data_IF_487897884553
#
_entry.id   IF_487897884553
#
_cell.length_a   1.000
_cell.length_b   1.000
_cell.length_c   1.000
_cell.angle_alpha   90.00
_cell.angle_beta   90.00
_cell.angle_gamma   90.00
#
_symmetry.space_group_name_H-M   'P 1'
#
loop_
_entity.id
_entity.type
_entity.pdbx_description
1 polymer ?
#
# COMPACT_ATOMS: atom_id res chain seq x y z
N UNK A 1 -28.74 -13.46 -5.97
CA UNK A 1 -27.82 -12.67 -6.43
C UNK A 1 -27.73 -11.52 -6.77
N UNK A 2 -27.26 -10.22 -6.24
CA UNK A 2 -27.21 -8.90 -6.35
C UNK A 2 -25.95 -9.28 -7.49
N UNK A 3 -25.64 -8.40 -8.52
CA UNK A 3 -24.61 -7.53 -9.11
C UNK A 3 -23.93 -7.53 -8.48
N UNK A 4 -22.94 -7.65 -8.42
CA UNK A 4 -21.33 -7.46 -7.79
C UNK A 4 -21.29 -6.26 -9.11
N UNK A 5 -21.53 -5.32 -8.41
CA UNK A 5 -21.41 -3.63 -8.39
C UNK A 5 -20.22 -3.31 -9.31
N UNK A 6 -20.40 -2.99 -10.36
CA UNK A 6 -19.16 -2.09 -11.60
C UNK A 6 -18.38 -1.53 -10.79
N UNK A 7 -17.38 -1.93 -9.94
CA UNK A 7 -16.54 -1.06 -8.97
C UNK A 7 -15.76 -0.80 -9.97
N UNK A 8 -15.34 0.42 -10.35
CA UNK A 8 -14.20 0.96 -11.31
C UNK A 8 -12.63 0.38 -10.54
N UNK A 9 -12.18 -0.52 -11.91
CA UNK A 9 -11.08 -1.51 -12.15
C UNK A 9 -9.90 -0.68 -12.34
N UNK A 10 -8.76 -0.31 -11.94
CA UNK A 10 -7.31 0.67 -12.18
C UNK A 10 -6.88 0.21 -13.76
N UNK A 11 -7.42 0.81 -14.58
CA UNK A 11 -6.43 0.04 -15.94
C UNK A 11 -4.55 0.46 -15.60
N UNK A 12 -4.14 -1.03 -16.12
CA UNK A 12 -2.68 -0.83 -15.69
C UNK A 12 -1.93 -1.49 -16.90
N UNK A 13 -2.64 -1.49 -18.12
CA UNK A 13 -2.70 -1.94 -19.28
C UNK A 13 -0.96 -1.40 -19.90
N UNK A 14 -1.22 -0.18 -19.92
CA UNK A 14 0.30 0.70 -20.21
C UNK A 14 1.49 0.62 -18.80
N UNK A 15 1.01 0.58 -18.34
CA UNK A 15 1.91 0.65 -17.01
C UNK A 15 3.41 0.07 -17.32
N UNK A 16 3.46 -0.96 -17.68
CA UNK A 16 5.21 -1.53 -17.31
C UNK A 16 5.84 -0.86 -19.01
N UNK A 17 5.47 -0.33 -19.28
CA UNK A 17 5.62 0.94 -20.66
C UNK A 17 6.15 2.28 -20.41
N UNK A 18 5.39 2.35 -19.59
CA UNK A 18 5.63 3.95 -19.10
C UNK A 18 6.70 3.97 -17.61
N UNK A 19 6.33 2.78 -16.83
CA UNK A 19 7.74 2.33 -15.74
C UNK A 19 8.94 2.70 -16.53
N UNK A 20 8.97 1.79 -17.92
CA UNK A 20 10.52 1.67 -18.48
C UNK A 20 11.05 2.85 -19.14
N UNK A 21 9.58 4.22 -19.28
CA UNK A 21 10.43 5.65 -20.11
C UNK A 21 11.03 5.99 -18.90
N UNK A 22 10.76 5.94 -17.50
CA UNK A 22 11.77 6.38 -16.57
C UNK A 22 12.66 6.44 -16.10
N UNK A 23 13.46 6.87 -16.23
CA UNK A 23 15.19 7.04 -16.20
C UNK A 23 15.69 6.25 -14.88
N UNK A 24 14.77 6.83 -13.75
CA UNK A 24 15.18 6.14 -12.53
C UNK A 24 14.92 4.83 -12.17
N UNK A 25 13.99 4.28 -13.12
CA UNK A 25 13.47 2.65 -13.13
C UNK A 25 14.52 2.36 -13.88
N UNK A 26 14.54 2.34 -15.28
CA UNK A 26 15.22 1.62 -15.83
C UNK A 26 16.90 1.47 -15.25
N UNK A 27 17.63 3.19 -14.73
CA UNK A 27 19.03 2.89 -14.58
C UNK A 27 18.95 1.91 -13.07
N UNK A 28 17.92 2.41 -12.56
CA UNK A 28 18.31 0.93 -10.95
C UNK A 28 18.22 -0.69 -11.50
N UNK A 29 17.50 -0.54 -12.51
CA UNK A 29 17.06 -2.12 -13.16
C UNK A 29 18.32 -2.77 -14.13
N UNK A 30 18.51 -1.78 -14.27
CA UNK A 30 19.75 -2.53 -15.42
C UNK A 30 20.95 -2.55 -15.14
N UNK A 31 21.17 -2.22 -13.53
CA UNK A 31 22.46 -2.76 -13.10
C UNK A 31 21.98 -4.13 -12.54
N UNK A 32 22.89 -5.27 -12.46
CA UNK A 32 22.90 -6.56 -12.96
C UNK A 32 21.77 -7.31 -12.55
N UNK A 33 21.94 -6.91 -10.60
CA UNK A 33 21.06 -8.26 -9.83
C UNK A 33 20.10 -6.85 -8.95
N UNK A 34 19.77 -5.83 -9.29
CA UNK A 34 18.76 -5.34 -8.90
C UNK A 34 17.15 -5.72 -9.15
N UNK A 35 16.19 -5.37 -8.32
CA UNK A 35 14.82 -5.72 -8.40
C UNK A 35 13.95 -4.33 -7.57
N UNK A 36 12.65 -4.56 -7.56
CA UNK A 36 12.11 -3.16 -7.59
C UNK A 36 12.53 -3.36 -5.64
N UNK A 37 11.81 -4.31 -5.32
CA UNK A 37 11.99 -4.55 -3.80
C UNK A 37 12.72 -5.67 -3.39
N UNK A 38 14.08 -5.20 -2.54
CA UNK A 38 15.02 -6.53 -2.40
C UNK A 38 14.72 -7.16 -1.18
N UNK A 39 14.31 -8.05 -0.75
CA UNK A 39 14.12 -9.02 0.51
C UNK A 39 12.62 -8.94 1.04
N UNK A 40 12.66 -8.81 2.36
CA UNK A 40 11.67 -8.83 2.90
C UNK A 40 11.91 -7.22 2.91
N UNK A 41 11.22 -6.54 2.54
CA UNK A 41 10.93 -4.91 2.68
C UNK A 41 10.16 -4.15 3.75
N UNK A 42 10.40 -3.16 4.73
CA UNK A 42 9.30 -3.01 5.67
C UNK A 42 8.53 -1.67 5.04
N UNK A 43 7.50 -1.77 5.16
CA UNK A 43 6.46 -0.60 5.10
C UNK A 43 6.65 0.68 5.58
N UNK A 44 7.35 1.53 4.90
CA UNK A 44 8.10 3.17 5.83
C UNK A 44 7.93 4.20 4.69
N UNK A 45 8.02 5.33 5.27
CA UNK A 45 7.74 6.25 4.71
C UNK A 45 9.35 6.40 3.77
N UNK A 46 10.53 6.54 4.08
CA UNK A 46 11.98 6.22 3.78
C UNK A 46 11.93 5.54 2.15
N UNK A 47 11.82 4.26 1.98
CA UNK A 47 11.70 3.10 1.64
C UNK A 47 10.40 4.06 0.29
N UNK A 48 9.71 4.21 0.47
CA UNK A 48 9.12 4.89 -0.81
C UNK A 48 9.69 6.45 -0.80
N UNK A 49 10.59 7.00 -0.34
CA UNK A 49 11.08 8.18 -1.09
C UNK A 49 12.42 7.97 -1.58
N UNK A 50 12.91 6.12 -2.14
CA UNK A 50 13.75 5.95 -2.51
C UNK A 50 13.84 5.95 -4.20
N UNK A 51 14.56 6.46 -5.00
CA UNK A 51 14.17 7.21 -5.95
C UNK A 51 13.59 6.49 -7.05
N UNK A 52 13.54 5.29 -7.04
CA UNK A 52 13.50 4.05 -8.45
C UNK A 52 12.07 3.64 -7.92
N UNK A 53 11.41 4.11 -6.46
CA UNK A 53 10.09 3.50 -5.70
C UNK A 53 9.14 4.79 -5.78
N UNK A 54 9.72 5.60 -5.39
CA UNK A 54 8.87 6.89 -5.71
C UNK A 54 8.56 7.69 -7.14
N UNK A 55 9.37 7.22 -7.70
CA UNK A 55 8.78 7.37 -9.65
C UNK A 55 7.67 6.09 -10.05
N UNK A 56 8.01 5.02 -9.37
CA UNK A 56 6.81 4.15 -9.62
C UNK A 56 5.73 4.54 -8.67
N UNK A 57 5.71 5.08 -7.48
CA UNK A 57 4.44 5.29 -6.97
C UNK A 57 3.90 6.64 -7.78
N UNK A 58 4.93 7.69 -7.87
CA UNK A 58 3.69 8.70 -8.68
C UNK A 58 3.37 8.13 -9.92
N UNK A 59 3.78 7.45 -11.09
CA UNK A 59 2.90 6.88 -12.05
C UNK A 59 1.98 6.08 -11.63
N UNK A 60 2.26 5.40 -10.77
CA UNK A 60 0.97 4.17 -10.47
C UNK A 60 -0.44 5.34 -9.54
N UNK A 61 0.05 6.53 -8.99
CA UNK A 61 -0.80 6.96 -8.23
C UNK A 61 -1.51 7.98 -9.20
N UNK A 62 -0.87 8.50 -10.43
CA UNK A 62 -1.29 9.19 -11.41
C UNK A 62 -2.34 8.51 -11.94
N UNK A 63 -2.51 7.02 -12.15
CA UNK A 63 -3.48 6.55 -13.00
C UNK A 63 -4.52 6.39 -11.61
N UNK A 64 -4.55 6.17 -10.43
CA UNK A 64 -5.07 5.99 -9.40
C UNK A 64 -6.14 7.41 -9.40
N UNK A 65 -5.70 8.50 -9.21
CA UNK A 65 -6.22 9.44 -9.11
C UNK A 65 -7.50 9.79 -10.90
N UNK A 66 -6.74 9.65 -11.72
CA UNK A 66 -7.73 9.84 -12.89
C UNK A 66 -8.99 8.53 -13.18
N UNK A 67 -9.32 7.30 -12.21
CA UNK A 67 -9.68 6.62 -12.06
C UNK A 67 -10.92 6.56 -10.64
N UNK A 68 -12.20 6.85 -11.33
CA UNK A 68 -13.24 6.73 -9.94
C UNK A 68 -13.27 6.05 -9.14
N UNK A 69 -13.19 7.01 -7.88
CA UNK A 69 -12.98 5.73 -6.33
C UNK A 69 -12.02 5.52 -5.69
N UNK A 70 -10.91 6.09 -7.27
CA UNK A 70 -9.21 5.63 -6.33
C UNK A 70 -8.97 4.48 -6.15
N UNK A 71 -9.42 3.19 -6.89
CA UNK A 71 -8.99 1.44 -6.67
C UNK A 71 -7.71 1.12 -6.45
N UNK A 72 -7.56 0.23 -5.27
CA UNK A 72 -6.44 0.02 -5.78
C UNK A 72 -5.96 -1.07 -6.88
N UNK A 73 -4.48 -1.44 -6.78
CA UNK A 73 -4.20 -1.29 -8.46
C UNK A 73 -4.18 -3.25 -8.31
N UNK A 74 -4.96 -4.01 -9.31
CA UNK A 74 -5.41 -5.03 -9.36
C UNK A 74 -3.93 -6.02 -9.72
N UNK A 75 -3.98 -7.22 -8.85
CA UNK A 75 -2.30 -7.85 -8.52
C UNK A 75 -2.44 -8.56 -9.97
N UNK A 76 -3.16 -9.09 -10.68
CA UNK A 76 -2.78 -10.13 -11.78
C UNK A 76 -2.52 -9.19 -12.78
N UNK A 77 -2.92 -8.33 -13.47
CA UNK A 77 -2.37 -7.31 -14.51
C UNK A 77 -2.08 -6.82 -13.50
N UNK A 78 -1.51 -6.27 -12.36
CA UNK A 78 0.42 -5.30 -12.26
C UNK A 78 1.52 -6.43 -12.05
N UNK A 79 1.32 -7.53 -12.50
CA UNK A 79 1.85 -8.88 -12.24
C UNK A 79 2.92 -8.99 -13.64
N UNK A 80 1.80 -8.96 -14.65
CA UNK A 80 1.73 -8.97 -16.02
C UNK A 80 2.76 -7.95 -16.68
N UNK A 81 2.16 -6.55 -16.18
CA UNK A 81 3.11 -5.48 -16.43
C UNK A 81 4.56 -5.23 -15.50
N UNK A 82 4.57 -5.83 -14.19
CA UNK A 82 5.83 -5.78 -13.67
C UNK A 82 6.87 -6.64 -14.13
N UNK A 83 6.43 -8.12 -14.60
CA UNK A 83 6.89 -9.11 -16.01
C UNK A 83 7.31 -7.94 -17.11
N UNK A 84 6.64 -7.34 -17.58
CA UNK A 84 7.19 -6.49 -18.85
C UNK A 84 8.06 -5.68 -18.86
N UNK A 85 8.53 -4.96 -17.41
CA UNK A 85 8.78 -3.51 -17.34
C UNK A 85 10.30 -4.79 -17.08
N UNK A 86 10.56 -5.63 -16.52
CA UNK A 86 11.89 -6.16 -15.95
C UNK A 86 12.34 -7.05 -17.08
N UNK A 87 11.15 -7.50 -18.35
CA UNK A 87 12.01 -8.13 -19.26
C UNK A 87 12.34 -6.69 -20.52
N UNK A 88 11.61 -5.51 -20.60
CA UNK A 88 11.93 -4.45 -21.12
C UNK A 88 13.28 -3.95 -20.91
N UNK A 89 13.74 -3.61 -19.12
CA UNK A 89 15.14 -3.20 -18.54
C UNK A 89 16.14 -4.53 -19.15
N UNK A 90 15.60 -5.37 -19.75
CA UNK A 90 16.72 -6.74 -20.07
C UNK A 90 16.98 -7.55 -19.03
N UNK A 91 16.15 -7.63 -18.02
CA UNK A 91 15.72 -8.96 -17.22
C UNK A 91 15.10 -10.00 -17.42
N UNK A 92 15.36 -10.73 -18.29
CA UNK A 92 14.77 -12.02 -18.55
C UNK A 92 15.02 -13.23 -17.24
N UNK A 93 15.73 -13.24 -16.41
CA UNK A 93 15.64 -14.10 -15.33
C UNK A 93 15.19 -13.69 -14.23
N UNK A 94 14.12 -12.90 -13.92
CA UNK A 94 13.86 -12.28 -12.82
C UNK A 94 12.38 -13.73 -12.41
N UNK A 95 13.13 -14.06 -10.92
CA UNK A 95 11.64 -14.73 -10.23
C UNK A 95 10.79 -15.02 -10.18
N UNK A 96 9.38 -15.81 -10.52
CA UNK A 96 8.40 -15.29 -10.43
C UNK A 96 7.50 -15.07 -9.51
N UNK A 97 8.39 -15.56 -7.93
CA UNK A 97 7.76 -15.04 -6.66
C UNK A 97 8.42 -13.83 -6.07
N UNK A 98 9.65 -13.13 -7.12
CA UNK A 98 9.98 -12.00 -6.94
C UNK A 98 8.70 -10.74 -7.79
N UNK A 99 8.45 -11.15 -8.27
CA UNK A 99 7.46 -10.29 -9.64
C UNK A 99 6.19 -10.15 -8.75
N UNK A 100 6.12 -11.99 -8.30
CA UNK A 100 4.50 -11.82 -6.76
C UNK A 100 4.45 -10.69 -5.80
N UNK A 101 5.77 -10.68 -5.22
CA UNK A 101 6.20 -10.14 -4.43
C UNK A 101 6.42 -8.30 -4.65
N UNK A 102 6.63 -7.94 -5.50
CA UNK A 102 6.71 -6.05 -5.57
C UNK A 102 5.39 -6.10 -6.29
N UNK A 103 4.22 -7.26 -6.76
CA UNK A 103 3.19 -6.47 -7.22
C UNK A 103 2.70 -6.10 -5.96
N UNK A 104 2.56 -6.73 -4.62
CA UNK A 104 2.11 -6.73 -3.70
C UNK A 104 2.61 -5.67 -2.66
N UNK A 105 4.01 -5.32 -2.98
CA UNK A 105 4.47 -4.13 -2.76
C UNK A 105 4.24 -3.13 -2.87
N UNK A 106 3.96 -2.75 -4.28
CA UNK A 106 3.36 -1.98 -4.69
C UNK A 106 2.13 -1.63 -4.48
N UNK A 107 1.15 -2.40 -4.14
CA UNK A 107 -0.21 -2.19 -3.75
C UNK A 107 -0.25 -1.46 -2.60
N UNK A 108 0.98 -2.48 -1.18
CA UNK A 108 1.03 -1.85 0.09
C UNK A 108 1.43 -0.46 0.18
N UNK A 109 2.53 -0.27 -0.99
CA UNK A 109 3.02 1.59 -0.86
C UNK A 109 1.76 2.21 -1.14
N UNK A 110 1.08 1.96 -1.76
CA UNK A 110 -0.12 2.75 -2.65
C UNK A 110 -1.34 2.76 -1.27
N UNK A 111 -1.35 2.02 -0.96
CA UNK A 111 -1.86 1.54 0.13
C UNK A 111 -2.01 2.84 1.65
N UNK A 112 -0.44 2.51 1.72
CA UNK A 112 0.47 3.56 2.76
C UNK A 112 0.13 4.96 2.29
N UNK A 113 0.39 5.62 1.08
CA UNK A 113 0.48 6.78 0.55
C UNK A 113 -1.42 6.76 1.10
N UNK A 114 -2.15 6.31 0.07
CA UNK A 114 -3.70 6.83 0.42
C UNK A 114 -4.13 7.24 2.13
N UNK A 115 -3.83 5.97 2.77
CA UNK A 115 -3.84 6.16 4.75
C UNK A 115 -3.24 7.73 4.86
N UNK A 116 -1.83 8.15 4.29
CA UNK A 116 -1.13 8.79 4.95
C UNK A 116 -1.71 10.49 4.61
N UNK A 117 -2.69 10.52 3.45
CA UNK A 117 -2.85 11.24 2.73
C UNK A 117 -4.67 11.47 3.33
N UNK A 118 -5.06 10.95 3.58
CA UNK A 118 -6.51 10.47 4.68
C UNK A 118 -6.35 10.76 6.09
N UNK A 119 -5.33 10.58 6.34
CA UNK A 119 -4.33 10.91 7.92
C UNK A 119 -4.43 12.45 7.92
N UNK A 120 -3.81 13.08 7.07
CA UNK A 120 -3.37 14.31 6.74
C UNK A 120 -2.37 14.45 7.75
N UNK A 121 -1.26 12.98 7.71
CA UNK A 121 0.03 13.34 8.27
C UNK A 121 0.91 13.56 6.87
N UNK A 122 1.12 15.18 7.36
CA UNK A 122 2.01 15.51 6.05
C UNK A 122 3.39 14.89 6.93
N UNK A 123 3.87 13.76 6.11
CA UNK A 123 5.51 13.49 6.38
C UNK A 123 6.64 14.79 6.06
N UNK A 124 7.69 14.74 7.35
CA UNK A 124 8.27 15.46 6.78
C UNK A 124 9.81 15.16 5.81
N UNK A 125 9.32 14.30 5.15
CA UNK A 125 10.10 14.02 4.29
C UNK A 125 9.29 14.60 2.82
N UNK A 126 9.73 15.46 2.45
CA UNK A 126 9.41 16.00 1.24
C UNK A 126 8.95 15.17 0.02
N UNK A 127 9.63 14.25 -0.08
CA UNK A 127 9.24 13.17 -1.48
C UNK A 127 8.45 12.70 -1.22
N UNK A 128 8.04 12.18 -0.65
CA UNK A 128 6.91 11.63 0.34
C UNK A 128 5.06 12.41 -0.25
N UNK A 129 6.08 13.38 0.57
CA UNK A 129 4.68 14.67 0.87
C UNK A 129 4.28 15.21 -0.80
N UNK A 130 4.95 15.17 -1.88
CA UNK A 130 5.03 15.51 -3.75
C UNK A 130 3.77 14.03 -3.45
N UNK A 131 4.47 12.46 -3.41
CA UNK A 131 3.14 11.69 -3.44
C UNK A 131 1.86 11.95 -2.53
N UNK A 132 1.43 12.36 -1.12
CA UNK A 132 0.45 12.95 -1.18
C UNK A 132 -0.37 14.24 -1.72
N UNK A 133 0.36 14.51 -2.38
CA UNK A 133 -0.16 15.78 -2.94
C UNK A 133 -1.02 15.60 -4.53
N UNK A 134 -0.05 14.38 -4.97
CA UNK A 134 -0.95 13.86 -6.29
C UNK A 134 -1.67 13.16 -5.34
N UNK A 135 -2.53 12.78 -4.61
CA UNK A 135 -3.87 12.19 -4.23
C UNK A 135 -4.83 13.67 -3.80
N UNK A 136 -4.13 14.39 -3.07
CA UNK A 136 -4.83 15.84 -2.21
C UNK A 136 -3.68 16.61 -2.84
N UNK A 137 -4.20 17.60 -4.02
CA UNK A 137 -3.33 18.71 -4.02
C UNK A 137 -3.89 19.67 -2.81
N UNK A 138 -4.63 19.88 -2.35
CA UNK A 138 -5.28 20.66 -1.31
C UNK A 138 -4.51 20.95 0.31
N UNK A 139 -3.83 19.37 0.14
CA UNK A 139 -2.57 19.32 1.37
C UNK A 139 -1.55 20.16 0.82
N UNK A 140 -1.11 21.51 0.22
CA UNK A 140 -0.51 22.43 0.03
C UNK A 140 -0.82 23.92 0.81
N UNK A 141 -1.84 24.07 1.00
CA UNK A 141 -2.46 24.74 1.54
C UNK A 141 -1.86 24.46 3.40
N UNK A 142 -2.29 23.57 3.73
CA UNK A 142 -2.60 23.33 5.41
C UNK A 142 -1.03 23.33 5.79
N UNK A 143 0.42 23.56 5.50
CA UNK A 143 1.13 23.78 5.92
C UNK A 143 1.94 23.06 6.63
N UNK A 144 3.33 22.28 6.58
CA UNK A 144 3.90 21.72 7.55
C UNK A 144 3.30 22.20 8.91
N UNK A 145 2.44 21.49 9.79
CA UNK A 145 1.89 21.40 10.79
C UNK A 145 2.32 20.14 11.85
N UNK A 146 4.17 20.41 11.69
CA UNK A 146 4.37 19.96 13.09
C UNK A 146 3.75 19.43 14.18
N UNK A 147 3.61 18.30 14.51
CA UNK A 147 3.30 17.12 15.60
C UNK A 147 2.16 18.32 16.50
N UNK A 148 0.84 17.11 16.93
CA UNK A 148 0.33 17.29 18.14
C UNK A 148 -1.22 18.41 17.56
N UNK A 149 -1.95 17.89 16.82
CA UNK A 149 -3.44 18.62 17.25
C UNK A 149 -3.87 17.75 16.75
N UNK A 150 -4.36 16.30 17.17
CA UNK A 150 -5.47 15.68 17.13
C UNK A 150 -6.40 15.96 17.71
N UNK A 151 -6.82 17.04 17.82
CA UNK A 151 -8.40 17.63 18.12
C UNK A 151 -9.35 18.35 17.14
N UNK A 152 -10.37 17.61 16.85
CA UNK A 152 -11.65 17.78 16.17
C UNK A 152 -11.61 18.63 14.60
N UNK A 153 -11.79 17.83 13.68
CA UNK A 153 -13.50 18.14 13.00
C UNK A 153 -13.12 17.29 11.78
N UNK A 154 -13.75 16.21 11.90
CA UNK A 154 -14.59 15.58 11.32
C UNK A 154 -15.93 16.43 10.38
N UNK A 155 -15.99 17.09 9.37
CA UNK A 155 -17.48 16.73 9.29
C UNK A 155 -17.38 16.45 7.61
N UNK A 156 -17.93 15.12 7.17
CA UNK A 156 -18.94 15.31 6.05
C UNK A 156 -17.76 15.08 4.81
N UNK A 157 -16.88 13.50 4.77
CA UNK A 157 -17.23 12.67 3.78
C UNK A 157 -17.95 11.63 3.88
N UNK A 158 -19.18 11.96 2.75
CA UNK A 158 -20.26 10.79 2.21
C UNK A 158 -20.25 9.87 2.20
N UNK A 159 -20.81 8.56 3.11
CA UNK A 159 -21.41 7.01 4.21
C UNK A 159 -20.89 6.46 2.75
N UNK A 160 -20.07 6.47 2.02
CA UNK A 160 -19.55 5.23 1.09
C UNK A 160 -18.25 4.53 1.67
N UNK A 161 -17.40 4.98 2.55
CA UNK A 161 -16.20 4.62 2.56
C UNK A 161 -15.91 3.41 4.50
N UNK A 162 -16.77 3.05 4.53
CA UNK A 162 -17.28 2.24 5.62
C UNK A 162 -16.61 0.99 5.60
N UNK A 163 -16.86 -0.01 4.03
CA UNK A 163 -16.19 -0.90 3.99
C UNK A 163 -14.86 -1.66 3.95
N UNK A 164 -13.64 -0.12 3.76
CA UNK A 164 -12.74 -0.32 3.33
C UNK A 164 -11.68 -0.94 4.58
N UNK A 165 -12.22 -0.72 6.01
CA UNK A 165 -11.57 -1.51 7.16
C UNK A 165 -11.62 -3.12 7.26
N UNK A 166 -12.17 -3.77 6.44
CA UNK A 166 -12.56 -5.53 6.36
C UNK A 166 -11.60 -5.77 5.54
N UNK A 167 -11.00 -4.91 4.50
CA UNK A 167 -10.09 -5.97 3.45
C UNK A 167 -8.16 -6.36 3.91
N UNK A 168 -8.15 -4.90 4.87
CA UNK A 168 -7.06 -5.20 5.44
C UNK A 168 -6.48 -6.08 6.70
N UNK A 169 -7.84 -7.06 6.96
CA UNK A 169 -7.78 -8.01 8.21
C UNK A 169 -7.60 -9.44 7.53
N UNK A 170 -7.90 -9.76 6.23
CA UNK A 170 -7.81 -10.76 5.54
C UNK A 170 -5.99 -11.60 5.23
N UNK A 171 -5.06 -11.35 5.20
CA UNK A 171 -3.68 -10.88 4.73
C UNK A 171 -3.37 -11.15 6.21
N UNK A 172 -3.12 -12.21 6.40
CA UNK A 172 -2.23 -12.56 7.74
C UNK A 172 -2.69 -14.71 8.19
N UNK A 173 -2.63 -15.15 6.83
CA UNK A 173 -2.85 -16.59 7.85
C UNK A 173 -2.49 -17.76 6.84
N UNK A 174 -0.84 -17.21 5.55
CA UNK A 174 0.05 -18.19 5.45
C UNK A 174 1.25 -17.89 5.95
N UNK A 175 2.26 -19.11 6.27
CA UNK A 175 3.12 -18.93 7.26
C UNK A 175 3.43 -18.66 8.88
N UNK A 176 3.35 -19.83 9.22
CA UNK A 176 2.44 -19.95 10.78
C UNK A 176 4.08 -19.59 11.75
N UNK A 177 4.39 -18.42 12.02
CA UNK A 177 5.28 -17.53 13.28
C UNK A 177 4.86 -16.50 13.49
N UNK A 178 3.97 -16.30 15.00
CA UNK A 178 4.07 -14.85 15.50
C UNK A 178 4.95 -14.27 16.51
N UNK A 179 6.05 -13.71 15.87
CA UNK A 179 7.18 -12.75 16.28
C UNK A 179 6.83 -11.71 16.76
N UNK A 180 6.31 -11.07 17.77
CA UNK A 180 6.05 -9.92 18.33
C UNK A 180 7.10 -8.77 18.35
N UNK A 181 7.62 -8.18 16.92
CA UNK A 181 7.98 -7.16 16.90
C UNK A 181 7.66 -5.98 18.10
N UNK A 182 8.66 -5.78 18.91
CA UNK A 182 8.52 -4.47 19.87
C UNK A 182 8.82 -2.98 18.81
N UNK A 183 7.55 -3.13 18.53
CA UNK A 183 7.94 -1.49 17.46
C UNK A 183 7.82 -0.20 18.69
N UNK A 184 8.58 0.49 18.84
CA UNK A 184 8.84 1.64 19.63
C UNK A 184 8.00 2.91 18.71
N UNK A 185 6.85 2.82 18.66
CA UNK A 185 6.03 3.50 18.60
C UNK A 185 4.91 3.73 19.49
N UNK A 186 4.43 4.60 20.11
CA UNK A 186 3.95 4.70 21.04
C UNK A 186 2.22 4.75 20.50
N UNK A 187 2.09 3.75 20.27
CA UNK A 187 0.48 2.80 20.09
C UNK A 187 -0.61 3.67 21.54
N UNK A 188 -1.31 3.92 20.84
CA UNK A 188 -2.76 4.15 22.15
C UNK A 188 -3.30 2.75 22.83
N UNK A 189 -2.85 2.75 23.92
CA UNK A 189 -2.69 1.52 24.66
C UNK A 189 -4.06 0.89 24.51
N UNK A 190 -4.96 1.33 24.75
CA UNK A 190 -6.14 1.07 25.07
C UNK A 190 -7.07 0.58 23.17
N UNK A 191 -6.09 0.89 21.96
CA UNK A 191 -6.18 0.39 20.99
C UNK A 191 -5.43 -0.99 20.73
N UNK A 192 -4.30 -1.09 21.46
CA UNK A 192 -3.71 -2.57 21.81
C UNK A 192 -4.42 -3.60 22.49
N UNK A 193 -4.81 -2.93 23.81
CA UNK A 193 -5.67 -3.71 24.51
C UNK A 193 -7.06 -4.52 24.04
N UNK A 194 -7.71 -3.68 22.89
CA UNK A 194 -8.98 -4.06 22.25
C UNK A 194 -8.85 -4.87 21.21
N UNK A 195 -7.48 -4.46 20.77
CA UNK A 195 -7.34 -5.84 19.59
C UNK A 195 -7.17 -7.04 20.37
N UNK A 196 -6.23 -6.85 21.03
CA UNK A 196 -5.71 -8.53 21.95
C UNK A 196 -6.44 -9.04 22.59
N UNK A 197 -8.02 -8.68 23.15
CA UNK A 197 -9.23 -9.12 23.72
C UNK A 197 -10.07 -9.79 22.94
N UNK A 198 -10.28 -9.05 21.57
CA UNK A 198 -10.80 -9.37 20.28
C UNK A 198 -10.13 -10.51 19.39
N UNK A 199 -9.07 -10.88 19.68
CA UNK A 199 -8.19 -11.90 19.37
C UNK A 199 -8.53 -13.23 19.77
N UNK A 200 -8.16 -13.07 21.34
CA UNK A 200 -8.60 -13.60 22.23
C UNK A 200 -9.93 -14.28 22.33
N UNK A 201 -10.96 -13.07 22.31
CA UNK A 201 -12.64 -14.06 21.92
C UNK A 201 -12.52 -14.96 20.96
N UNK A 202 -11.64 -14.47 19.47
CA UNK A 202 -11.99 -15.44 18.94
C UNK A 202 -11.09 -16.68 18.84
N UNK A 203 -10.18 -17.05 19.29
CA UNK A 203 -9.72 -18.01 20.07
C UNK A 203 -10.51 -18.83 21.11
N UNK A 204 -11.30 -17.90 21.99
CA UNK A 204 -11.98 -19.21 22.92
C UNK A 204 -13.33 -19.44 21.95
N UNK A 205 -13.70 -19.13 21.20
CA UNK A 205 -15.03 -19.28 20.21
C UNK A 205 -14.32 -20.36 19.10
N UNK A 206 -13.16 -20.47 18.65
CA UNK A 206 -12.97 -21.47 18.06
C UNK A 206 -12.61 -22.91 18.69
N UNK A 207 -12.21 -22.62 20.12
CA UNK A 207 -12.13 -24.45 20.75
C UNK A 207 -13.09 -24.52 21.02
N UNK A 208 -13.91 -23.51 21.45
CA UNK A 208 -15.67 -24.19 21.84
C UNK A 208 -16.18 -24.68 20.60
N UNK A 209 -16.07 -24.21 19.40
CA UNK A 209 -16.04 -25.08 18.34
C UNK A 209 -15.95 -26.56 17.84
N UNK A 210 -14.63 -26.71 18.41
CA UNK A 210 -13.47 -27.75 18.18
C UNK A 210 -14.25 -28.70 19.41
N UNK A 211 -14.65 -28.03 20.73
CA UNK A 211 -15.02 -29.08 21.52
C UNK A 211 -16.17 -29.82 21.69
N UNK A 212 -17.29 -29.35 20.31
CA UNK A 212 -18.74 -29.66 20.18
C UNK A 212 -18.55 -30.70 19.06
N UNK A 213 -17.24 -31.03 18.14
CA UNK A 213 -17.40 -32.15 17.66
C UNK A 213 -16.32 -33.00 17.79
#
# INVERSE_FOLDING_TARGET
>A
MEKEADRAKLDVSDLGVLLEKEEAIRTHLRDSENVLFAGETKESVKVACTAHINVLLRVVLTKVVETEGMPQPPIHPLRDQLELLYHKCGRVSVDTDQIIRDSWYVRKFVGLVKMKTRKEKVSEEKDFQKLCLILNPELKDRGSVSRFDLRIRAPLLTNQYRQFTYDLMIIQWVFGRIDVVHLDMVFDQDLCDEINRNVELRLQRKKERQAHK
#
